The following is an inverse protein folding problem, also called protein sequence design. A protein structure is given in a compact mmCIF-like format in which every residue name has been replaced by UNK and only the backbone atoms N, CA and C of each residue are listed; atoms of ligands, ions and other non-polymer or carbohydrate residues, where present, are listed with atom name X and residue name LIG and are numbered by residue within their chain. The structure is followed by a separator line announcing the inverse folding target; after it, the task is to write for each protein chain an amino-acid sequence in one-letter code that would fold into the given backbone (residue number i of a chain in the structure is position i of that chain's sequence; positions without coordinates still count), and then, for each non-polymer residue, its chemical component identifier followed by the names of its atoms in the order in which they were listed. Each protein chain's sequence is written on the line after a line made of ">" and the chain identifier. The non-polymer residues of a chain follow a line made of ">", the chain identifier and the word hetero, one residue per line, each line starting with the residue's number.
data_IF_542494045907
#
_entry.id   IF_542494045907
#
_cell.length_a   1.000
_cell.length_b   1.000
_cell.length_c   1.000
_cell.angle_alpha   90.00
_cell.angle_beta   90.00
_cell.angle_gamma   90.00
#
_symmetry.space_group_name_H-M   'P 1'
#
loop_
_entity.id
_entity.type
_entity.pdbx_description
1 polymer ?
#
# COMPACT_ATOMS: atom_id res chain seq x y z
N UNK A 1 32.90 -67.82 -14.39
CA UNK A 1 32.57 -66.75 -13.82
C UNK A 1 32.35 -65.39 -14.62
N UNK A 2 31.03 -64.67 -15.25
CA UNK A 2 31.44 -63.66 -15.60
C UNK A 2 31.67 -62.46 -14.80
N UNK A 3 32.70 -61.20 -14.88
CA UNK A 3 32.54 -60.26 -14.30
C UNK A 3 31.50 -59.17 -14.41
N UNK A 4 30.71 -58.72 -13.33
CA UNK A 4 29.98 -57.68 -13.32
C UNK A 4 30.59 -56.34 -14.01
N UNK A 5 29.68 -55.56 -14.48
CA UNK A 5 29.89 -54.44 -14.70
C UNK A 5 30.14 -53.31 -13.35
N UNK A 6 31.33 -53.07 -12.64
CA UNK A 6 31.04 -51.99 -11.88
C UNK A 6 30.58 -50.78 -12.53
N UNK A 7 29.36 -50.71 -11.71
CA UNK A 7 28.74 -48.97 -11.81
C UNK A 7 29.55 -47.58 -11.19
N UNK A 8 30.85 -47.75 -11.85
CA UNK A 8 31.46 -46.53 -10.97
C UNK A 8 31.30 -44.82 -11.97
N UNK A 9 29.93 -44.46 -11.46
CA UNK A 9 29.60 -43.10 -11.59
C UNK A 9 30.73 -42.08 -10.79
N UNK A 10 31.52 -42.11 -11.54
CA UNK A 10 33.12 -40.94 -11.67
C UNK A 10 31.89 -39.90 -11.09
N UNK A 11 32.06 -38.79 -10.22
CA UNK A 11 31.80 -37.66 -9.78
C UNK A 11 31.93 -36.55 -10.98
N UNK A 12 30.67 -36.76 -11.91
CA UNK A 12 30.70 -36.13 -13.31
C UNK A 12 31.30 -34.39 -12.78
N UNK A 13 32.27 -33.73 -12.78
CA UNK A 13 32.16 -32.25 -13.08
C UNK A 13 31.34 -32.22 -13.97
N UNK A 14 30.85 -30.72 -13.02
CA UNK A 14 29.54 -30.15 -13.98
C UNK A 14 29.50 -29.90 -14.89
N UNK A 15 28.61 -30.33 -16.10
CA UNK A 15 28.60 -29.85 -17.62
C UNK A 15 28.95 -28.90 -17.58
N UNK A 16 30.23 -28.55 -18.47
CA UNK A 16 30.48 -27.17 -18.97
C UNK A 16 29.67 -26.23 -19.30
N UNK A 17 28.59 -26.24 -19.60
CA UNK A 17 27.92 -25.40 -19.87
C UNK A 17 27.14 -24.27 -18.26
N UNK A 18 26.89 -25.67 -17.58
CA UNK A 18 26.60 -24.96 -16.33
C UNK A 18 27.86 -25.07 -15.26
N UNK A 19 28.64 -24.81 -16.05
CA UNK A 19 30.35 -24.19 -15.16
C UNK A 19 30.48 -23.18 -16.14
N UNK A 20 30.29 -22.72 -17.08
CA UNK A 20 30.13 -21.50 -17.99
C UNK A 20 28.93 -20.59 -17.19
N UNK A 21 27.96 -20.89 -17.11
CA UNK A 21 26.60 -20.46 -16.25
C UNK A 21 26.86 -19.48 -14.97
N UNK A 22 27.45 -20.55 -14.46
CA UNK A 22 27.84 -20.45 -12.90
C UNK A 22 28.99 -19.23 -13.02
N UNK A 23 30.24 -19.12 -13.61
CA UNK A 23 30.92 -18.11 -14.16
C UNK A 23 30.25 -16.84 -14.37
N UNK A 24 29.84 -16.99 -15.78
CA UNK A 24 28.88 -16.03 -15.86
C UNK A 24 27.82 -15.01 -15.06
N UNK A 25 27.58 -15.93 -14.10
CA UNK A 25 26.65 -15.40 -12.75
C UNK A 25 27.20 -15.01 -11.80
N UNK A 26 28.54 -15.64 -11.42
CA UNK A 26 29.26 -14.90 -10.58
C UNK A 26 30.37 -13.68 -10.70
N UNK A 27 30.69 -13.37 -12.47
CA UNK A 27 31.26 -12.32 -12.56
C UNK A 27 30.23 -11.14 -12.89
N UNK A 28 29.10 -11.40 -13.03
CA UNK A 28 27.60 -10.29 -13.01
C UNK A 28 28.39 -9.46 -11.72
N UNK A 29 28.27 -8.11 -12.60
CA UNK A 29 28.73 -6.36 -11.55
C UNK A 29 27.50 -6.70 -10.61
N UNK A 30 27.55 -6.82 -9.44
CA UNK A 30 26.14 -6.20 -8.67
C UNK A 30 26.57 -4.65 -8.10
N UNK A 31 25.18 -3.94 -8.83
CA UNK A 31 24.98 -2.53 -8.24
C UNK A 31 24.20 -2.63 -7.44
N UNK A 32 24.74 -1.52 -5.82
CA UNK A 32 23.34 -1.61 -5.18
C UNK A 32 22.48 -0.88 -5.60
N UNK A 33 21.73 -0.46 -4.39
CA UNK A 33 20.12 0.86 -4.59
C UNK A 33 21.52 1.72 -5.18
N UNK A 34 21.85 2.78 -4.34
CA UNK A 34 22.51 3.28 -3.97
C UNK A 34 23.43 3.74 -5.09
N UNK A 35 24.01 3.17 -6.13
CA UNK A 35 24.98 3.57 -7.53
C UNK A 35 23.51 3.09 -8.46
N UNK A 36 22.11 2.50 -8.33
CA UNK A 36 21.95 2.23 -9.69
C UNK A 36 21.12 3.66 -9.40
N UNK A 37 20.72 4.50 -8.07
CA UNK A 37 19.91 6.09 -8.09
C UNK A 37 20.91 6.76 -8.31
N UNK A 38 22.38 6.94 -8.07
CA UNK A 38 23.90 7.60 -8.95
C UNK A 38 23.18 7.83 -10.23
N UNK A 39 23.13 6.48 -11.11
CA UNK A 39 23.48 6.37 -12.19
C UNK A 39 22.27 7.12 -12.77
N UNK A 40 21.27 6.77 -12.39
CA UNK A 40 19.96 7.58 -12.93
C UNK A 40 19.96 8.98 -13.17
N UNK A 41 20.54 9.74 -11.26
CA UNK A 41 20.39 11.13 -12.12
C UNK A 41 21.61 11.39 -12.00
N UNK A 42 22.42 10.93 -12.22
CA UNK A 42 23.72 11.90 -13.38
C UNK A 42 23.10 11.61 -14.67
N UNK A 43 22.44 10.62 -15.06
CA UNK A 43 21.85 10.49 -16.55
C UNK A 43 20.37 11.71 -16.95
N UNK A 44 20.12 11.63 -15.86
CA UNK A 44 18.35 12.98 -15.63
C UNK A 44 19.27 14.25 -15.56
N UNK A 45 20.51 14.45 -15.35
CA UNK A 45 21.05 15.69 -15.08
C UNK A 45 21.40 16.34 -16.50
N UNK A 46 21.51 15.45 -17.26
CA UNK A 46 21.95 16.25 -18.84
C UNK A 46 23.47 16.30 -19.26
N UNK A 47 24.34 16.46 -18.57
CA UNK A 47 25.69 16.60 -18.47
C UNK A 47 26.69 15.67 -19.32
N UNK A 48 26.66 14.15 -19.21
CA UNK A 48 27.13 13.17 -20.25
C UNK A 48 26.13 12.79 -20.69
N UNK A 49 26.20 12.19 -22.68
CA UNK A 49 25.37 11.62 -23.09
C UNK A 49 24.93 10.03 -22.34
N UNK A 50 24.00 9.71 -22.40
CA UNK A 50 23.36 8.52 -21.61
C UNK A 50 24.24 6.90 -22.34
N UNK A 51 24.59 7.24 -23.60
CA UNK A 51 25.49 6.43 -24.02
C UNK A 51 27.60 6.45 -23.26
N UNK A 52 27.61 7.58 -22.92
CA UNK A 52 28.87 7.64 -22.22
C UNK A 52 28.82 7.51 -20.64
N UNK A 53 27.83 7.48 -20.21
CA UNK A 53 27.28 7.45 -18.67
C UNK A 53 27.35 5.85 -18.48
N UNK A 54 26.72 5.49 -19.93
CA UNK A 54 26.54 3.84 -20.41
C UNK A 54 28.00 3.08 -19.87
N UNK A 55 28.90 3.33 -20.78
CA UNK A 55 30.39 3.21 -21.13
C UNK A 55 31.05 3.53 -19.73
N UNK A 56 30.80 4.27 -19.14
CA UNK A 56 31.82 5.02 -17.98
C UNK A 56 31.57 3.64 -17.03
N UNK A 57 30.12 3.67 -16.33
CA UNK A 57 29.73 2.73 -15.77
C UNK A 57 30.16 1.55 -15.70
N UNK A 58 30.13 1.18 -17.20
CA UNK A 58 29.85 -0.40 -17.56
C UNK A 58 28.68 -1.37 -17.45
N UNK A 59 27.50 -0.35 -17.49
CA UNK A 59 26.11 -0.95 -18.19
C UNK A 59 25.85 -0.95 -19.24
N UNK A 60 24.56 -1.25 -19.43
CA UNK A 60 23.82 -1.58 -21.60
C UNK A 60 22.72 -0.22 -20.85
N UNK A 61 22.48 0.22 -21.87
CA UNK A 61 21.86 1.55 -21.89
C UNK A 61 20.31 0.82 -21.83
N UNK A 62 20.11 -0.73 -21.80
CA UNK A 62 18.63 -1.15 -21.56
C UNK A 62 18.44 -1.02 -20.23
N UNK A 63 19.57 -1.18 -19.12
CA UNK A 63 19.50 -1.37 -17.73
C UNK A 63 19.29 0.15 -17.08
N UNK A 64 19.79 1.32 -17.75
CA UNK A 64 19.73 2.54 -17.18
C UNK A 64 18.48 3.27 -17.50
N UNK A 65 17.25 2.75 -18.78
CA UNK A 65 16.10 3.25 -19.42
C UNK A 65 15.22 2.24 -18.09
N UNK A 66 15.87 0.70 -17.87
CA UNK A 66 14.55 0.08 -17.08
C UNK A 66 14.66 0.64 -15.31
N UNK A 67 16.14 1.30 -14.88
CA UNK A 67 16.55 1.78 -13.53
C UNK A 67 15.80 3.29 -13.45
N UNK A 68 16.00 3.83 -14.69
CA UNK A 68 15.38 5.69 -14.61
C UNK A 68 13.75 5.53 -14.67
N UNK A 69 12.85 3.94 -15.19
CA UNK A 69 11.93 4.01 -15.27
C UNK A 69 11.20 3.88 -13.62
N UNK A 70 11.85 3.12 -13.53
CA UNK A 70 11.32 2.33 -12.33
C UNK A 70 11.79 3.22 -11.11
N UNK A 71 12.36 4.16 -11.11
CA UNK A 71 12.61 5.44 -10.34
C UNK A 71 11.30 6.67 -10.54
N UNK A 72 11.26 6.69 -11.50
CA UNK A 72 10.56 7.65 -11.73
C UNK A 72 9.23 7.21 -11.55
N UNK A 73 8.66 6.06 -11.42
CA UNK A 73 7.28 5.36 -11.08
C UNK A 73 7.41 5.15 -9.16
N UNK A 74 8.40 4.67 -9.38
CA UNK A 74 8.40 4.74 -7.63
C UNK A 74 8.10 6.04 -6.82
N UNK A 75 9.03 7.10 -7.83
CA UNK A 75 8.93 8.37 -7.00
C UNK A 75 7.39 9.32 -7.72
N UNK A 76 6.33 8.89 -8.38
CA UNK A 76 5.07 9.30 -8.74
C UNK A 76 4.19 8.96 -7.69
N UNK A 77 4.06 7.73 -7.70
CA UNK A 77 3.29 6.51 -6.51
C UNK A 77 3.70 7.58 -5.51
N UNK A 78 4.52 7.98 -4.36
CA UNK A 78 4.78 8.51 -3.47
C UNK A 78 4.16 9.77 -3.37
N UNK A 79 4.62 10.76 -4.24
CA UNK A 79 3.42 11.93 -4.92
C UNK A 79 2.26 11.97 -4.73
N UNK A 80 1.79 10.83 -5.97
CA UNK A 80 0.41 10.59 -5.77
C UNK A 80 -0.47 10.10 -4.31
N UNK A 81 0.23 9.18 -3.69
CA UNK A 81 0.04 8.65 -2.19
C UNK A 81 -0.26 9.69 -1.17
N UNK A 82 0.85 10.96 -1.30
CA UNK A 82 0.96 11.85 -0.40
C UNK A 82 -0.13 12.78 -1.24
N UNK A 83 -0.25 13.09 -2.34
CA UNK A 83 -1.80 13.80 -2.47
C UNK A 83 -3.10 12.74 -1.93
N UNK A 84 -3.36 12.14 -2.21
CA UNK A 84 -4.31 11.25 -1.36
C UNK A 84 -4.40 11.22 -0.26
N UNK A 85 -3.26 11.37 0.26
CA UNK A 85 -3.32 11.24 2.01
C UNK A 85 -4.05 12.72 2.70
N UNK A 86 -3.60 13.68 1.63
CA UNK A 86 -3.90 15.40 2.12
C UNK A 86 -5.31 15.22 1.72
N UNK A 87 -6.07 14.99 0.40
CA UNK A 87 -7.25 14.99 0.14
C UNK A 87 -8.07 14.55 1.07
N UNK A 88 -7.94 13.40 1.86
CA UNK A 88 -8.99 12.59 2.75
C UNK A 88 -8.97 13.31 4.19
N UNK A 89 -7.90 14.34 3.99
CA UNK A 89 -7.88 14.70 5.89
C UNK A 89 -8.90 15.58 5.87
N UNK A 90 -8.96 16.71 4.86
CA UNK A 90 -10.25 17.61 4.92
C UNK A 90 -11.82 16.96 4.54
N UNK A 91 -11.89 16.25 3.43
CA UNK A 91 -12.84 15.47 3.72
C UNK A 91 -13.76 14.68 5.27
N UNK A 92 -12.50 14.02 5.87
CA UNK A 92 -12.65 13.46 6.94
C UNK A 92 -12.92 14.37 7.73
N UNK A 93 -12.71 15.25 7.98
CA UNK A 93 -13.24 16.84 8.79
C UNK A 93 -14.47 17.54 8.64
N UNK A 94 -14.86 17.61 7.12
CA UNK A 94 -16.15 17.90 6.84
C UNK A 94 -17.06 17.03 7.35
N UNK A 95 -16.86 15.47 7.06
CA UNK A 95 -17.98 14.37 7.25
C UNK A 95 -17.87 14.63 9.02
N UNK A 96 -16.65 15.06 9.84
CA UNK A 96 -17.06 15.22 11.51
C UNK A 96 -17.74 15.88 11.85
N UNK A 97 -17.65 17.41 10.87
CA UNK A 97 -18.30 18.62 11.61
C UNK A 97 -19.93 17.83 10.65
N UNK A 98 -20.42 17.58 9.75
CA UNK A 98 -21.83 16.96 9.41
C UNK A 98 -22.21 16.20 10.44
N UNK A 99 -21.65 15.07 10.53
CA UNK A 99 -21.93 14.11 11.99
C UNK A 99 -22.06 14.59 13.14
N UNK A 100 -21.94 16.15 13.50
CA UNK A 100 -21.91 16.40 14.67
C UNK A 100 -23.19 17.39 14.28
N UNK A 101 -23.43 17.78 13.49
CA UNK A 101 -24.22 18.84 13.22
C UNK A 101 -25.50 18.25 13.25
N UNK A 102 -25.64 16.83 12.26
CA UNK A 102 -26.82 16.06 12.02
C UNK A 102 -27.29 15.37 13.34
N UNK A 103 -26.18 15.23 14.47
CA UNK A 103 -26.55 14.55 16.06
C UNK A 103 -27.11 15.52 16.88
N UNK A 104 -26.89 17.05 16.67
CA UNK A 104 -27.58 17.93 17.32
C UNK A 104 -28.75 17.95 16.67
N UNK A 105 -29.19 18.37 15.94
CA UNK A 105 -30.56 18.59 14.92
C UNK A 105 -31.35 16.96 15.35
N UNK A 106 -30.94 16.00 15.38
CA UNK A 106 -31.49 14.51 16.06
C UNK A 106 -31.89 14.67 17.27
N UNK A 107 -30.88 15.77 18.27
CA UNK A 107 -31.14 15.74 20.30
C UNK A 107 -32.35 16.62 20.00
N UNK A 108 -32.17 17.92 19.14
CA UNK A 108 -33.14 18.73 19.23
C UNK A 108 -34.92 18.33 19.19
N UNK A 109 -34.74 17.74 18.07
CA UNK A 109 -35.66 16.80 17.46
C UNK A 109 -36.41 15.85 18.30
N UNK A 110 -35.51 14.73 18.96
CA UNK A 110 -35.82 14.12 19.98
C UNK A 110 -36.13 14.84 21.24
N UNK A 111 -35.74 15.68 21.54
CA UNK A 111 -36.52 16.66 23.28
C UNK A 111 -37.99 17.55 22.24
N UNK A 112 -38.28 18.43 21.45
CA UNK A 112 -39.32 18.64 21.12
C UNK A 112 -40.52 16.98 20.99
N UNK A 113 -40.10 16.02 20.32
CA UNK A 113 -40.82 14.81 20.82
C UNK A 113 -41.20 14.00 21.76
N UNK A 114 -40.26 15.18 22.58
CA UNK A 114 -40.24 14.34 24.41
C UNK A 114 -41.76 14.98 24.91
N UNK A 115 -41.48 16.59 24.35
CA UNK A 115 -42.02 17.61 25.04
C UNK A 115 -43.80 17.42 24.55
N UNK A 116 -43.47 17.38 22.89
CA UNK A 116 -45.02 16.90 22.41
C UNK A 116 -46.22 16.27 22.91
N UNK A 117 -44.92 14.66 22.73
CA UNK A 117 -46.12 13.63 23.33
C UNK A 117 -46.61 14.07 24.84
N UNK A 118 -45.48 14.95 25.82
CA UNK A 118 -45.94 15.37 27.01
C UNK A 118 -47.42 15.84 27.00
N UNK A 119 -47.16 17.05 26.33
CA UNK A 119 -48.35 18.21 26.12
C UNK A 119 -49.30 17.56 25.88
N UNK A 120 -49.22 16.75 24.93
CA UNK A 120 -50.41 16.00 24.35
C UNK A 120 -51.17 14.85 24.95
N UNK A 121 -50.74 14.66 25.84
CA UNK A 121 -50.85 13.18 27.24
C UNK A 121 -51.97 14.08 28.09
N UNK A 122 -51.22 15.87 28.44
CA UNK A 122 -51.64 16.68 29.82
C UNK A 122 -53.13 16.78 29.17
N UNK A 123 -53.52 17.56 27.63
CA UNK A 123 -54.42 17.93 27.54
C UNK A 123 -55.73 17.37 27.02
N UNK A 124 -55.58 15.55 26.82
CA UNK A 124 -56.54 14.67 26.59
C UNK A 124 -56.56 13.57 27.46
N UNK A 125 -57.67 14.28 28.18
CA UNK A 125 -58.05 13.18 29.54
C UNK A 125 -57.85 11.62 29.67
N UNK A 126 -57.25 11.11 30.48
CA UNK A 126 -57.08 9.27 30.25
C UNK A 126 -56.07 8.58 30.40
N UNK A 127 -55.78 8.07 32.02
CA UNK A 127 -54.82 7.40 32.01
C UNK A 127 -54.31 6.31 31.36
N UNK A 128 -53.06 6.76 31.33
CA UNK A 128 -52.12 4.86 31.30
C UNK A 128 -50.76 5.48 31.69
N UNK A 129 -50.36 5.33 32.86
CA UNK A 129 -49.33 4.92 32.96
C UNK A 129 -49.06 3.32 32.76
N UNK A 130 -48.66 2.62 32.42
CA UNK A 130 -47.80 1.08 31.88
C UNK A 130 -46.26 1.36 31.64
N UNK A 131 -45.49 1.37 32.91
CA UNK A 131 -44.10 0.64 32.96
C UNK A 131 -44.27 -0.41 32.81
N UNK A 132 -43.79 -0.89 31.49
CA UNK A 132 -42.93 -2.24 31.33
C UNK A 132 -42.18 -2.00 29.82
N UNK A 133 -40.62 -2.73 29.92
CA UNK A 133 -40.23 -2.47 28.70
C UNK A 133 -38.53 -2.45 29.00
N UNK A 134 -37.84 -2.81 29.96
CA UNK A 134 -36.59 -2.61 29.85
C UNK A 134 -36.14 -3.36 28.28
N UNK A 135 -35.65 -3.01 27.24
CA UNK A 135 -34.78 -3.66 26.18
C UNK A 135 -33.70 -3.12 26.53
N UNK A 136 -33.36 -4.23 27.30
CA UNK A 136 -31.52 -4.29 28.17
C UNK A 136 -31.00 -3.85 26.05
N UNK A 137 -29.90 -2.71 25.96
CA UNK A 137 -29.08 -2.86 24.71
C UNK A 137 -28.23 -3.61 25.60
N UNK A 138 -27.86 -4.90 24.67
CA UNK A 138 -26.66 -5.66 24.78
C UNK A 138 -25.46 -4.78 24.10
N UNK A 139 -24.30 -4.47 24.01
CA UNK A 139 -23.25 -3.92 23.25
C UNK A 139 -22.49 -5.01 22.58
N UNK A 140 -22.56 -5.07 21.09
CA UNK A 140 -22.19 -6.16 20.26
C UNK A 140 -20.68 -6.43 20.70
N UNK A 141 -20.71 -7.90 20.57
CA UNK A 141 -19.12 -8.12 20.72
C UNK A 141 -18.12 -7.93 19.48
N UNK A 142 -17.05 -7.02 19.26
CA UNK A 142 -15.82 -6.69 18.68
C UNK A 142 -15.73 -7.81 17.94
#
# INVERSE_FOLDING_TARGET
>A
MKPKPSNAKSSAKAPAEQVVKNIRRQTRRHFSAEDKIRIVLDGLRGDDSIAELCRREGIAQSLYYTWSKEFMEAGKRRLAGDTARAATTDEVKDLRREARDLKECVADLTLENRLLKKSMIADGGGAARQVCGARKWLPAPT
#
